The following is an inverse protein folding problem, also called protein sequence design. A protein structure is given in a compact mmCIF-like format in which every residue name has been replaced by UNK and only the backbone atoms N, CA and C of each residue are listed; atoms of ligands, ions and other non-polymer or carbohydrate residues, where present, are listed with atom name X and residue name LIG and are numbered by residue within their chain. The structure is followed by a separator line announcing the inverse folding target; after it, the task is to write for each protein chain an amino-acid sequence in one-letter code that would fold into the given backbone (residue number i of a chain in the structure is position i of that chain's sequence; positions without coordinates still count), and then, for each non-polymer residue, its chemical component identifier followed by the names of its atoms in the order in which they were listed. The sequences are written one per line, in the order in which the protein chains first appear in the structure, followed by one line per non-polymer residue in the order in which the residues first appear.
data_IF_590344898512
#
_entry.id   IF_590344898512
#
_cell.length_a   1.000
_cell.length_b   1.000
_cell.length_c   1.000
_cell.angle_alpha   90.00
_cell.angle_beta   90.00
_cell.angle_gamma   90.00
#
_symmetry.space_group_name_H-M   'P 1'
#
loop_
_entity.id
_entity.type
_entity.pdbx_description
1 polymer ?
#
# COMPACT_ATOMS: atom_id res chain seq x y z
N UNK A 1 -10.62 -28.02 2.01
CA UNK A 1 -10.46 -26.41 2.81
C UNK A 1 -9.02 -26.03 2.95
N UNK A 2 -9.58 -24.17 2.29
CA UNK A 2 -8.29 -23.91 2.13
C UNK A 2 -8.08 -23.09 3.32
N UNK A 3 -7.31 -22.97 4.05
CA UNK A 3 -7.06 -22.89 5.65
C UNK A 3 -6.23 -20.70 5.57
N UNK A 4 -6.39 -20.63 4.68
CA UNK A 4 -6.49 -19.60 4.32
C UNK A 4 -6.95 -18.27 4.34
N UNK A 5 -6.62 -16.71 4.81
CA UNK A 5 -6.99 -15.99 5.57
C UNK A 5 -7.12 -15.03 3.68
N UNK A 6 -8.27 -14.76 3.65
CA UNK A 6 -8.87 -14.05 2.15
C UNK A 6 -8.60 -12.80 2.68
N UNK A 7 -8.71 -11.91 1.05
CA UNK A 7 -8.55 -10.35 1.32
C UNK A 7 -9.47 -9.65 2.07
N UNK A 8 -11.03 -9.76 2.42
CA UNK A 8 -11.90 -9.38 2.89
C UNK A 8 -12.06 -9.65 4.11
N UNK A 9 -11.44 -10.91 4.73
CA UNK A 9 -10.85 -11.25 6.07
C UNK A 9 -9.96 -10.32 6.65
N UNK A 10 -8.70 -10.58 5.54
CA UNK A 10 -7.79 -9.42 5.78
C UNK A 10 -7.91 -7.85 6.20
N UNK A 11 -9.12 -7.32 5.76
CA UNK A 11 -9.51 -6.41 5.38
C UNK A 11 -10.35 -5.45 6.69
N UNK A 12 -11.20 -6.28 6.78
CA UNK A 12 -11.45 -6.44 8.60
C UNK A 12 -10.77 -6.29 9.15
N UNK A 13 -9.81 -7.09 9.77
CA UNK A 13 -9.00 -7.24 10.82
C UNK A 13 -7.67 -6.00 10.27
N UNK A 14 -7.90 -5.10 10.33
CA UNK A 14 -6.84 -3.50 10.16
C UNK A 14 -7.95 -2.36 10.20
N UNK A 15 -6.70 -1.95 11.16
CA UNK A 15 -7.65 -0.53 11.53
C UNK A 15 -8.19 0.46 10.24
N UNK A 16 -9.34 1.08 10.32
CA UNK A 16 -9.99 1.58 9.12
C UNK A 16 -9.08 2.74 8.34
N UNK A 17 -8.31 3.23 9.15
CA UNK A 17 -7.77 4.71 8.90
C UNK A 17 -6.49 4.29 8.84
N UNK A 18 -5.72 2.97 8.45
CA UNK A 18 -4.45 2.43 7.91
C UNK A 18 -4.57 2.80 6.49
N UNK A 19 -3.59 3.10 6.29
CA UNK A 19 -2.57 2.54 5.04
C UNK A 19 -2.76 1.49 4.50
N UNK A 20 -3.27 0.94 3.15
CA UNK A 20 -3.09 -0.15 2.75
C UNK A 20 -2.74 -0.25 0.83
N UNK A 21 -1.71 -1.03 0.96
CA UNK A 21 -1.42 -1.23 -0.47
C UNK A 21 -1.31 -2.61 -0.86
N UNK A 22 -2.48 -3.54 -2.04
CA UNK A 22 -2.84 -4.83 -2.23
C UNK A 22 -2.41 -4.89 -3.48
N UNK A 23 -1.26 -6.09 -3.52
CA UNK A 23 -0.73 -6.34 -4.90
C UNK A 23 -1.42 -7.84 -4.85
N UNK A 24 -1.50 -7.40 -6.59
CA UNK A 24 -2.15 -9.25 -7.12
C UNK A 24 -0.89 -9.84 -7.25
N UNK A 25 -0.55 -10.77 -7.83
CA UNK A 25 0.30 -11.85 -7.94
C UNK A 25 0.91 -11.60 -9.39
N UNK A 26 0.91 -10.87 -10.06
CA UNK A 26 1.54 -10.24 -11.33
C UNK A 26 2.52 -9.03 -10.78
N UNK A 27 2.25 -8.72 -9.41
CA UNK A 27 2.97 -7.54 -8.77
C UNK A 27 2.95 -6.50 -8.77
N UNK A 28 1.18 -5.91 -9.82
CA UNK A 28 0.72 -4.97 -9.93
C UNK A 28 -0.23 -4.74 -8.94
N UNK A 29 0.19 -3.28 -8.00
CA UNK A 29 -0.83 -2.28 -7.34
C UNK A 29 -2.19 -2.57 -7.71
N UNK A 30 -2.98 -3.00 -7.22
CA UNK A 30 -4.81 -2.84 -7.90
C UNK A 30 -5.79 -1.96 -6.50
N UNK A 31 -4.60 -1.41 -5.41
CA UNK A 31 -5.10 -0.59 -4.56
C UNK A 31 -4.56 -0.08 -3.91
N UNK A 32 -4.55 1.03 -3.78
CA UNK A 32 -3.97 2.30 -2.54
C UNK A 32 -4.85 3.32 -2.02
N UNK A 33 -4.74 2.77 -0.85
CA UNK A 33 -5.78 3.80 -0.05
C UNK A 33 -6.19 3.58 1.56
N UNK A 34 -6.97 4.29 2.18
CA UNK A 34 -7.49 3.42 3.77
C UNK A 34 -8.04 2.07 3.68
N UNK A 35 -7.65 1.28 4.66
CA UNK A 35 -8.69 0.08 4.81
C UNK A 35 -10.31 0.52 4.44
N UNK A 36 -10.74 1.93 5.41
CA UNK A 36 -11.94 2.19 5.36
C UNK A 36 -12.91 2.07 3.76
N UNK A 37 -11.92 2.59 3.00
CA UNK A 37 -12.61 3.26 1.55
C UNK A 37 -12.10 1.58 0.87
N UNK A 38 -11.71 0.38 1.34
CA UNK A 38 -11.35 -0.46 0.21
C UNK A 38 -13.27 -1.36 0.20
N UNK A 39 -14.21 -1.01 1.24
CA UNK A 39 -15.73 -1.69 0.31
C UNK A 39 -15.74 -0.93 -1.13
N UNK A 40 -15.57 0.47 -1.14
CA UNK A 40 -16.43 1.20 -1.88
C UNK A 40 -15.22 0.71 -3.78
N UNK A 41 -14.51 -0.21 -3.64
CA UNK A 41 -13.44 -0.23 -4.95
C UNK A 41 -13.83 -1.25 -5.34
N UNK A 42 -15.19 -2.43 -5.68
CA UNK A 42 -15.40 -3.50 -6.27
C UNK A 42 -14.21 -4.25 -6.89
N UNK A 43 -13.13 -4.08 -5.91
CA UNK A 43 -12.12 -5.37 -5.94
C UNK A 43 -12.59 -6.73 -5.30
N UNK A 44 -12.80 -7.71 -5.90
CA UNK A 44 -12.93 -9.15 -5.52
C UNK A 44 -11.98 -9.25 -4.22
N UNK A 45 -12.91 -9.09 -3.04
CA UNK A 45 -12.13 -9.35 -1.87
C UNK A 45 -12.12 -11.14 -1.28
N UNK A 46 -13.10 -11.98 -1.86
CA UNK A 46 -12.29 -13.77 -1.42
C UNK A 46 -10.96 -14.20 -2.43
N UNK A 47 -10.56 -13.28 -2.54
CA UNK A 47 -8.81 -13.61 -2.89
C UNK A 47 -7.90 -14.13 -1.66
N UNK A 48 -7.31 -15.21 -1.75
CA UNK A 48 -6.39 -15.50 -0.80
C UNK A 48 -5.75 -14.65 -0.48
N UNK A 49 -4.52 -14.34 0.97
CA UNK A 49 -3.51 -13.37 0.57
C UNK A 49 -2.39 -14.40 1.20
N UNK A 50 -1.73 -14.19 0.04
CA UNK A 50 -0.31 -14.88 0.24
C UNK A 50 0.34 -14.61 1.34
N UNK A 51 0.68 -13.47 1.80
CA UNK A 51 1.44 -12.65 2.55
C UNK A 51 1.10 -11.35 2.86
N UNK A 52 1.01 -10.86 4.48
CA UNK A 52 1.07 -9.10 4.47
C UNK A 52 2.23 -8.74 5.60
N UNK A 53 2.22 -7.54 5.70
CA UNK A 53 3.30 -7.15 6.65
C UNK A 53 3.43 -5.32 6.49
N UNK A 54 4.74 -4.57 6.92
CA UNK A 54 5.03 -3.39 6.89
C UNK A 54 5.74 -3.13 5.34
N UNK A 55 4.98 -2.46 4.21
CA UNK A 55 5.63 -1.78 2.93
C UNK A 55 6.00 -0.06 4.00
N UNK A 56 7.08 0.55 2.84
CA UNK A 56 7.83 1.49 3.04
C UNK A 56 8.16 2.31 1.87
N UNK A 57 7.62 3.56 1.57
CA UNK A 57 7.71 3.98 0.16
C UNK A 57 8.63 5.51 1.23
N UNK A 58 9.72 6.07 -0.44
CA UNK A 58 10.64 7.25 0.61
C UNK A 58 10.36 7.98 -0.76
N UNK A 59 10.04 9.29 -0.71
CA UNK A 59 9.90 10.41 -1.60
C UNK A 59 10.63 11.40 -1.05
N UNK A 60 10.68 13.14 -1.89
CA UNK A 60 11.71 13.90 -1.60
C UNK A 60 10.75 14.60 -1.22
N UNK A 61 10.77 15.24 0.00
CA UNK A 61 9.79 16.61 0.98
C UNK A 61 9.39 17.46 -0.32
N UNK A 62 10.54 18.04 -0.99
CA UNK A 62 9.90 19.02 -1.48
C UNK A 62 9.10 18.91 -2.93
N UNK A 63 8.62 17.07 -2.74
CA UNK A 63 7.35 16.69 -3.69
C UNK A 63 6.05 16.95 -2.99
N UNK A 64 5.00 17.40 -3.55
CA UNK A 64 3.83 17.18 -2.93
C UNK A 64 3.53 15.81 -2.50
N UNK A 65 3.68 15.68 -1.17
CA UNK A 65 3.47 14.29 -0.74
C UNK A 65 1.72 14.39 -0.01
N UNK A 66 1.09 14.43 -1.57
CA UNK A 66 -0.62 13.17 -1.22
C UNK A 66 -1.47 14.87 -0.73
N UNK A 67 -2.29 14.50 -2.19
CA UNK A 67 -3.55 15.49 -1.96
C UNK A 67 -4.58 14.71 -1.84
N UNK A 68 -5.31 14.61 -0.34
CA UNK A 68 -6.94 14.29 -0.72
C UNK A 68 -8.08 13.95 -0.80
N UNK A 69 -7.74 14.65 -2.09
CA UNK A 69 -8.69 15.35 -2.91
C UNK A 69 -8.14 14.85 -4.22
N UNK A 70 -7.23 14.19 -4.55
CA UNK A 70 -6.57 13.63 -5.85
C UNK A 70 -6.26 12.07 -5.42
N UNK A 71 -6.69 10.88 -6.09
CA UNK A 71 -6.11 9.83 -5.72
C UNK A 71 -5.11 9.45 -6.77
N UNK A 72 -4.15 10.21 -7.30
CA UNK A 72 -3.34 10.44 -8.18
C UNK A 72 -1.91 10.45 -7.70
N UNK A 73 -1.20 9.81 -8.77
CA UNK A 73 0.38 8.90 -8.72
C UNK A 73 0.73 9.95 -7.65
N UNK A 74 1.64 9.45 -6.48
CA UNK A 74 2.48 9.99 -5.37
C UNK A 74 3.73 10.03 -6.65
N UNK A 75 4.62 11.41 -5.82
CA UNK A 75 6.19 11.61 -6.65
C UNK A 75 6.71 10.04 -7.10
N UNK A 76 7.99 10.69 -8.09
CA UNK A 76 8.83 9.34 -8.17
C UNK A 76 9.59 8.90 -6.37
N UNK A 77 9.17 7.73 -6.54
CA UNK A 77 9.71 7.06 -5.36
C UNK A 77 11.48 6.89 -5.27
N UNK A 78 12.38 7.69 -4.59
CA UNK A 78 13.54 6.95 -4.13
C UNK A 78 14.11 5.83 -4.09
N UNK A 79 14.67 5.23 -4.78
CA UNK A 79 15.28 4.00 -4.73
C UNK A 79 16.28 3.85 -3.21
N UNK A 80 15.80 2.74 -2.53
CA UNK A 80 16.88 2.63 -1.74
C UNK A 80 18.31 2.67 -1.93
N UNK A 81 18.93 2.27 -2.76
CA UNK A 81 20.34 2.29 -3.68
C UNK A 81 20.65 3.99 -3.99
N UNK A 82 19.60 4.43 -3.62
CA UNK A 82 19.89 6.13 -4.24
C UNK A 82 19.63 7.10 -2.83
N UNK A 83 18.85 6.31 -2.20
CA UNK A 83 19.11 7.36 -0.50
C UNK A 83 19.68 7.79 0.40
N UNK A 84 21.37 7.81 -0.23
CA UNK A 84 22.61 7.95 0.33
C UNK A 84 22.67 9.19 -0.28
N UNK A 85 22.11 9.13 -1.26
CA UNK A 85 22.37 11.00 -2.35
C UNK A 85 21.84 12.20 -1.72
N UNK A 86 21.18 11.90 -0.78
CA UNK A 86 19.59 12.46 -0.10
C UNK A 86 20.25 12.60 1.22
N UNK A 87 19.94 13.91 2.11
CA UNK A 87 19.63 14.11 3.56
C UNK A 87 18.89 13.42 3.92
N UNK A 88 18.92 12.82 5.31
CA UNK A 88 17.79 12.47 5.84
C UNK A 88 16.83 13.21 5.93
N UNK A 89 16.78 14.66 6.58
CA UNK A 89 15.90 15.78 6.38
C UNK A 89 15.28 16.00 4.87
N UNK A 90 15.64 15.86 3.97
CA UNK A 90 15.08 16.22 3.00
C UNK A 90 14.57 14.93 2.14
N UNK A 91 14.17 14.03 3.37
CA UNK A 91 13.20 12.43 2.82
C UNK A 91 12.32 12.08 3.71
N UNK A 92 11.03 12.18 2.72
CA UNK A 92 9.87 11.69 3.72
C UNK A 92 9.64 10.17 3.89
N UNK A 93 8.88 9.60 4.09
CA UNK A 93 8.64 8.05 4.72
C UNK A 93 6.50 8.12 4.53
N UNK A 94 5.86 7.51 3.74
CA UNK A 94 5.11 6.63 3.70
C UNK A 94 4.76 5.30 4.21
N UNK A 95 4.45 4.81 5.45
CA UNK A 95 4.10 3.59 5.82
C UNK A 95 2.98 3.08 5.87
N UNK A 96 2.86 1.51 5.39
CA UNK A 96 1.23 0.98 5.19
C UNK A 96 1.21 -0.09 5.17
N UNK A 97 0.32 -0.71 5.41
CA UNK A 97 0.21 -2.56 5.16
C UNK A 97 0.36 -2.84 3.81
N UNK A 98 1.36 -3.62 3.53
CA UNK A 98 1.13 -4.29 2.49
C UNK A 98 0.63 -5.59 2.31
N UNK A 99 -0.12 -5.85 1.68
CA UNK A 99 -0.66 -7.10 1.23
C UNK A 99 -0.33 -7.78 -0.11
N UNK A 100 -0.02 -8.98 0.11
CA UNK A 100 0.64 -9.94 -1.33
C UNK A 100 -0.84 -10.99 -1.42
N UNK A 101 -1.49 -10.88 -2.77
CA UNK A 101 -2.67 -11.94 -3.30
C UNK A 101 -1.64 -13.62 -3.85
N UNK A 102 -2.49 -14.24 -3.65
CA UNK A 102 -2.57 -15.20 -4.46
C UNK A 102 -2.66 -15.00 -6.24
N UNK A 103 -2.49 -16.23 -7.03
CA UNK A 103 -2.93 -15.97 -7.74
C UNK A 103 -4.68 -16.31 -8.59
#
# INVERSE_FOLDING_TARGET
METGMNLGQMMKAIVPSDRVVVINAAGQVIYRGFAANFEHTGISDGRPVKSFGLGMETYRKTETMFDWKNVRELPRQVPVEQMEEYSTKDLSHIIYTRIILEN
#
